data_IF_247058863569
#
_entry.id   IF_247058863569
#
_cell.length_a   1.000
_cell.length_b   1.000
_cell.length_c   1.000
_cell.angle_alpha   90.00
_cell.angle_beta   90.00
_cell.angle_gamma   90.00
#
_symmetry.space_group_name_H-M   'P 1'
#
loop_
_entity.id
_entity.type
_entity.pdbx_description
1 polymer ?
#
# COMPACT_ATOMS: atom_id res chain seq x y z
N UNK A 1 -2.79 -4.84 -10.11
CA UNK A 1 -3.38 -5.96 -9.94
C UNK A 1 -3.59 -5.78 -8.38
N UNK A 2 -2.90 -5.54 -7.43
CA UNK A 2 -3.07 -5.68 -5.94
C UNK A 2 -4.43 -4.88 -5.61
N UNK A 3 -5.05 -3.46 -5.95
CA UNK A 3 -5.85 -2.90 -6.06
C UNK A 3 -7.35 -4.05 -6.39
N UNK A 4 -7.16 -4.54 -7.53
CA UNK A 4 -8.38 -5.25 -8.22
C UNK A 4 -8.65 -6.42 -7.00
N UNK A 5 -7.38 -6.54 -6.57
CA UNK A 5 -7.58 -7.88 -5.36
C UNK A 5 -8.16 -7.51 -3.96
N UNK A 6 -8.10 -6.18 -3.73
CA UNK A 6 -9.55 -5.64 -2.80
C UNK A 6 -11.08 -5.86 -3.05
N UNK A 7 -11.28 -5.89 -3.72
CA UNK A 7 -12.73 -6.46 -4.13
C UNK A 7 -12.91 -7.64 -3.36
N UNK A 8 -12.17 -8.49 -3.47
CA UNK A 8 -12.12 -10.13 -3.28
C UNK A 8 -12.18 -9.79 -1.19
N UNK A 9 -11.35 -9.01 -0.73
CA UNK A 9 -11.28 -8.75 0.30
C UNK A 9 -12.62 -8.04 1.15
N UNK A 10 -13.50 -6.89 0.27
CA UNK A 10 -14.49 -6.25 0.80
C UNK A 10 -15.60 -7.26 0.64
N UNK A 11 -15.83 -8.18 -0.29
CA UNK A 11 -16.73 -9.30 -0.61
C UNK A 11 -16.67 -10.01 0.68
N UNK A 12 -15.66 -10.87 1.21
CA UNK A 12 -15.35 -10.98 2.04
C UNK A 12 -15.82 -10.95 3.56
N UNK A 13 -16.06 -8.97 3.88
CA UNK A 13 -16.40 -8.45 5.10
C UNK A 13 -15.07 -8.36 5.80
N UNK A 14 -13.82 -8.22 4.64
CA UNK A 14 -12.22 -8.18 5.37
C UNK A 14 -11.87 -6.60 5.10
N UNK A 15 -11.13 -6.12 5.97
CA UNK A 15 -10.05 -5.01 5.57
C UNK A 15 -9.98 -5.14 4.39
N UNK A 16 -10.00 -4.03 3.19
CA UNK A 16 -9.47 -4.42 2.45
C UNK A 16 -8.05 -3.96 2.01
N UNK A 17 -6.80 -4.16 2.74
CA UNK A 17 -5.03 -4.45 2.57
C UNK A 17 -5.16 -5.85 2.08
N UNK A 18 -5.03 -5.57 0.97
CA UNK A 18 -4.53 -7.00 0.02
C UNK A 18 -2.87 -6.72 -0.59
N UNK A 19 -2.07 -7.89 -0.44
CA UNK A 19 -0.64 -7.77 -1.43
C UNK A 19 -0.35 -8.85 -2.44
N UNK A 20 0.69 -8.35 -2.96
CA UNK A 20 1.02 -8.95 -4.58
C UNK A 20 2.30 -9.36 -3.81
N UNK A 21 2.69 -10.35 -3.88
CA UNK A 21 4.45 -10.99 -3.81
C UNK A 21 5.00 -11.21 -5.42
N UNK A 22 6.00 -10.43 -5.81
CA UNK A 22 6.56 -10.58 -7.74
C UNK A 22 7.89 -11.12 -7.61
N UNK A 23 8.36 -11.77 -7.90
CA UNK A 23 9.79 -12.16 -7.80
C UNK A 23 10.32 -11.30 -8.98
N UNK A 24 11.67 -10.73 -8.70
CA UNK A 24 12.12 -9.41 -9.59
C UNK A 24 12.95 -9.88 -10.96
N UNK A 25 13.26 -11.37 -11.10
CA UNK A 25 13.91 -11.45 -12.43
C UNK A 25 12.69 -11.94 -13.49
N UNK A 26 11.76 -13.45 -13.12
CA UNK A 26 11.09 -13.47 -13.90
C UNK A 26 9.26 -13.22 -13.94
N UNK A 27 9.41 -12.23 -12.64
CA UNK A 27 8.07 -11.32 -12.99
C UNK A 27 7.04 -12.20 -12.51
N UNK A 28 7.17 -13.58 -11.92
CA UNK A 28 6.19 -14.37 -11.47
C UNK A 28 5.58 -13.64 -10.45
N UNK A 29 3.74 -13.79 -10.29
CA UNK A 29 3.21 -13.23 -9.25
C UNK A 29 3.44 -14.34 -8.16
N UNK A 30 4.48 -14.78 -7.39
CA UNK A 30 4.47 -15.82 -5.90
C UNK A 30 3.57 -16.23 -5.35
N UNK A 31 2.82 -15.45 -5.10
CA UNK A 31 1.48 -15.42 -4.20
C UNK A 31 0.84 -13.63 -4.03
N UNK A 32 -0.65 -14.05 -3.89
CA UNK A 32 -1.59 -13.23 -3.93
C UNK A 32 -2.83 -13.13 -2.38
N UNK A 33 -2.64 -12.27 -1.95
CA UNK A 33 -3.22 -12.51 -0.38
C UNK A 33 -4.07 -10.96 0.07
N UNK A 34 -5.13 -10.87 1.11
CA UNK A 34 -6.06 -10.00 1.27
C UNK A 34 -5.62 -10.66 3.34
N UNK A 35 -5.98 -9.40 3.89
CA UNK A 35 -6.41 -9.22 5.43
C UNK A 35 -7.67 -10.97 5.55
N UNK A 36 -7.38 -11.39 6.35
CA UNK A 36 -8.24 -12.67 6.77
C UNK A 36 -8.57 -12.80 8.69
N UNK A 37 -8.08 -11.51 9.09
CA UNK A 37 -8.23 -11.02 10.17
C UNK A 37 -9.75 -11.66 10.97
N UNK A 38 -10.57 -11.73 10.36
CA UNK A 38 -12.25 -11.84 10.77
C UNK A 38 -12.51 -13.22 10.53
N UNK A 39 -12.03 -14.16 9.29
CA UNK A 39 -12.00 -15.53 9.06
C UNK A 39 -11.26 -16.73 10.02
N UNK A 40 -10.33 -15.88 10.39
CA UNK A 40 -8.89 -16.57 11.05
C UNK A 40 -9.20 -16.43 12.94
N UNK A 41 -10.17 -15.26 12.70
CA UNK A 41 -10.47 -14.81 14.24
C UNK A 41 -9.05 -14.43 14.88
N UNK A 42 -7.67 -14.11 14.11
CA UNK A 42 -6.54 -14.04 14.61
C UNK A 42 -6.11 -12.10 14.01
N UNK A 43 -5.60 -11.45 15.05
CA UNK A 43 -5.35 -10.16 14.39
C UNK A 43 -4.00 -10.15 13.88
N UNK A 44 -3.20 -11.59 13.57
CA UNK A 44 -1.91 -11.07 13.00
C UNK A 44 -2.11 -11.32 11.89
N UNK A 45 -3.39 -12.39 11.14
CA UNK A 45 -3.47 -12.64 9.87
C UNK A 45 -3.44 -11.24 8.77
N UNK A 46 -2.62 -10.72 8.84
CA UNK A 46 -2.61 -9.34 7.41
C UNK A 46 -2.62 -10.15 6.31
N UNK A 47 -2.38 -9.71 5.33
CA UNK A 47 -2.01 -9.97 3.79
C UNK A 47 -0.51 -10.35 3.80
N UNK A 48 -0.03 -9.37 4.15
CA UNK A 48 2.03 -9.97 4.41
C UNK A 48 1.91 -11.32 5.16
N UNK A 49 1.24 -11.57 6.49
CA UNK A 49 1.88 -12.73 7.07
C UNK A 49 0.94 -13.86 6.37
N UNK A 50 0.10 -13.93 5.56
CA UNK A 50 -0.69 -15.23 4.92
C UNK A 50 0.12 -15.29 3.72
N UNK A 51 0.71 -14.27 2.67
CA UNK A 51 1.84 -14.33 2.34
C UNK A 51 2.85 -15.41 2.69
N UNK A 52 3.24 -14.34 3.98
CA UNK A 52 4.59 -15.47 4.45
C UNK A 52 4.53 -16.77 4.57
N UNK A 53 3.45 -17.13 5.55
CA UNK A 53 2.91 -18.28 5.89
C UNK A 53 3.11 -19.66 4.54
N UNK A 54 2.56 -18.77 3.71
CA UNK A 54 2.18 -19.61 2.58
C UNK A 54 3.62 -19.81 1.72
N UNK A 55 4.41 -18.93 1.80
CA UNK A 55 5.93 -19.16 1.15
C UNK A 55 6.71 -20.13 2.19
N UNK A 56 6.44 -20.11 3.54
CA UNK A 56 7.45 -21.14 4.30
C UNK A 56 6.94 -22.75 3.45
N UNK A 57 5.00 -22.49 3.53
CA UNK A 57 4.30 -23.99 2.92
C UNK A 57 5.51 -24.68 1.66
N UNK A 58 5.42 -23.66 0.82
CA UNK A 58 5.76 -23.73 -0.56
C UNK A 58 7.11 -23.91 -0.68
N UNK A 59 8.04 -23.52 -0.09
CA UNK A 59 9.25 -23.05 -0.09
C UNK A 59 10.61 -23.03 1.13
N UNK A 60 9.89 -24.91 2.03
CA UNK A 60 10.32 -24.94 3.44
C UNK A 60 12.14 -23.65 3.55
N UNK A 61 12.94 -24.75 2.61
CA UNK A 61 14.16 -24.10 2.74
C UNK A 61 14.58 -23.21 1.91
N UNK A 62 13.81 -22.35 0.98
CA UNK A 62 14.05 -21.34 0.48
C UNK A 62 13.46 -20.09 0.42
N UNK A 63 12.13 -20.36 1.42
CA UNK A 63 11.41 -18.63 1.27
C UNK A 63 11.80 -17.65 1.82
N UNK A 64 13.08 -17.75 2.55
CA UNK A 64 13.84 -15.96 2.49
C UNK A 64 14.67 -15.95 1.61
N UNK A 65 15.11 -16.83 0.26
CA UNK A 65 15.58 -16.45 -0.67
C UNK A 65 14.77 -15.91 -1.28
N UNK A 66 13.40 -16.36 -1.98
CA UNK A 66 12.38 -15.76 -2.67
C UNK A 66 11.95 -14.54 -1.96
N UNK A 67 11.87 -14.20 -0.86
CA UNK A 67 11.54 -12.76 -0.14
C UNK A 67 12.51 -11.74 -0.41
N UNK A 68 14.05 -11.94 -0.32
CA UNK A 68 15.27 -11.69 -0.83
C UNK A 68 15.20 -11.32 -2.28
N UNK A 69 14.62 -11.83 -3.32
CA UNK A 69 14.67 -11.61 -4.52
C UNK A 69 13.12 -11.29 -5.20
N UNK A 70 12.53 -10.65 -4.15
CA UNK A 70 10.76 -10.30 -4.69
C UNK A 70 10.50 -8.55 -4.38
N UNK A 71 9.45 -8.23 -4.81
CA UNK A 71 9.12 -7.06 -4.73
C UNK A 71 7.26 -6.95 -4.19
N UNK A 72 6.66 -6.72 -3.01
CA UNK A 72 6.00 -7.30 -2.51
C UNK A 72 5.12 -5.52 -2.70
N UNK A 73 4.39 -5.67 -3.26
CA UNK A 73 3.31 -4.54 -3.93
C UNK A 73 1.71 -4.84 -3.09
N UNK A 74 1.42 -3.89 -2.17
CA UNK A 74 0.46 -3.98 -1.22
C UNK A 74 -0.45 -2.34 -1.06
N UNK A 75 -1.32 -2.23 -0.56
CA UNK A 75 -2.72 -1.13 -1.23
C UNK A 75 -2.57 -0.61 -0.16
N UNK A 76 -2.03 -0.50 1.22
CA UNK A 76 -1.56 -0.24 2.28
C UNK A 76 -0.51 -0.12 2.70
N UNK A 77 0.59 0.76 3.28
CA UNK A 77 1.11 1.39 3.96
C UNK A 77 1.04 -0.22 5.01
N UNK A 78 2.24 -1.00 4.89
CA UNK A 78 2.56 -2.26 6.27
C UNK A 78 2.73 -1.99 7.38
N UNK A 79 1.64 -2.11 8.48
CA UNK A 79 1.95 -1.79 9.59
C UNK A 79 3.27 -2.44 10.39
N UNK A 80 3.64 -1.83 11.55
CA UNK A 80 4.93 -1.67 12.03
C UNK A 80 4.86 -3.36 12.57
N UNK A 81 3.98 -4.17 12.74
CA UNK A 81 4.16 -5.95 13.11
C UNK A 81 4.65 -6.31 11.43
N UNK A 82 4.10 -5.87 10.45
CA UNK A 82 4.07 -6.31 9.01
C UNK A 82 5.69 -6.05 8.28
N UNK A 83 6.00 -4.62 8.88
CA UNK A 83 7.12 -4.07 8.60
C UNK A 83 8.33 -4.75 9.17
N UNK A 84 8.29 -5.04 10.17
CA UNK A 84 8.98 -5.54 11.31
C UNK A 84 9.66 -6.93 10.67
N UNK A 85 8.49 -7.72 9.93
CA UNK A 85 8.58 -9.21 9.56
C UNK A 85 9.14 -8.94 8.18
N UNK A 86 8.46 -8.28 7.48
CA UNK A 86 9.67 -7.88 6.56
C UNK A 86 11.32 -7.78 6.07
N UNK A 87 11.47 -6.97 7.61
CA UNK A 87 13.10 -6.80 7.60
C UNK A 87 13.22 -7.84 8.20
N UNK A 88 12.86 -8.23 8.86
CA UNK A 88 13.71 -9.84 9.52
C UNK A 88 13.69 -11.20 8.28
N UNK A 89 13.01 -11.33 7.10
CA UNK A 89 12.32 -11.47 6.02
C UNK A 89 13.97 -11.64 4.89
N UNK A 90 14.12 -9.96 5.12
CA UNK A 90 15.24 -9.33 4.09
C UNK A 90 14.05 -9.16 2.50
N UNK A 91 12.86 -8.72 2.16
CA UNK A 91 11.97 -8.50 1.32
C UNK A 91 13.02 -7.41 0.45
N UNK A 92 13.20 -7.66 -0.71
CA UNK A 92 13.87 -6.21 -1.43
C UNK A 92 13.00 -5.14 -1.33
N UNK A 93 12.02 -5.17 -2.00
CA UNK A 93 11.28 -3.98 -2.10
C UNK A 93 9.91 -4.08 -1.99
N UNK A 94 9.66 -2.90 -1.15
CA UNK A 94 7.78 -2.63 -0.70
C UNK A 94 7.25 -1.35 -1.37
N UNK A 95 6.66 -1.65 -2.57
CA UNK A 95 5.79 -0.75 -2.96
C UNK A 95 4.38 -0.69 -2.41
N UNK A 96 3.54 0.78 -2.05
CA UNK A 96 2.90 0.86 -1.20
C UNK A 96 1.53 2.11 -1.77
N UNK A 97 0.32 1.76 -1.92
CA UNK A 97 -0.58 2.77 -2.34
C UNK A 97 -0.41 3.83 -1.49
N UNK A 98 -1.83 3.40 -0.46
CA UNK A 98 -2.02 4.79 0.59
C UNK A 98 -1.48 4.65 1.86
N UNK A 99 -0.80 5.97 2.64
CA UNK A 99 -0.29 5.61 4.34
C UNK A 99 -1.02 4.93 5.03
N UNK A 100 -0.82 4.22 5.62
CA UNK A 100 -1.22 3.85 7.29
C UNK A 100 -1.02 4.58 8.67
N UNK A 101 -2.11 5.91 8.59
CA UNK A 101 -2.11 6.78 9.31
C UNK A 101 -2.06 6.47 11.39
N UNK A 102 -2.53 4.97 11.35
CA UNK A 102 -2.58 4.63 13.08
C UNK A 102 -1.44 3.99 13.16
N UNK A 103 -1.04 2.72 12.24
CA UNK A 103 -0.13 1.62 12.56
C UNK A 103 0.98 1.66 11.53
N UNK A 104 1.41 2.75 10.22
CA UNK A 104 2.28 2.60 9.52
C UNK A 104 3.58 2.42 10.12
N UNK A 105 4.68 1.24 9.50
CA UNK A 105 5.61 1.11 10.48
C UNK A 105 7.17 1.40 9.27
N UNK A 106 6.03 1.94 7.97
CA UNK A 106 7.57 2.45 6.75
C UNK A 106 7.38 3.90 6.80
N UNK A 107 6.97 4.69 7.52
CA UNK A 107 7.20 5.95 7.79
C UNK A 107 6.13 7.28 8.57
N UNK A 108 4.69 6.87 8.50
CA UNK A 108 3.53 7.14 8.97
C UNK A 108 3.76 7.66 10.48
N UNK A 109 3.31 6.33 11.50
CA UNK A 109 3.62 6.00 12.44
C UNK A 109 5.34 5.99 13.03
N UNK A 110 5.71 5.35 12.55
CA UNK A 110 7.68 4.33 12.02
C UNK A 110 8.03 4.13 11.56
N UNK A 111 9.31 4.01 11.56
CA UNK A 111 9.98 3.20 10.30
C UNK A 111 10.85 2.46 10.79
N UNK A 112 10.49 0.88 10.25
CA UNK A 112 11.31 -0.08 11.10
C UNK A 112 12.27 -0.42 10.14
N UNK A 113 12.45 0.06 9.44
CA UNK A 113 13.64 -0.33 8.42
C UNK A 113 15.25 0.15 8.90
N UNK A 114 15.96 -1.15 9.64
CA UNK A 114 16.32 -1.70 10.67
C UNK A 114 18.24 -2.39 10.03
N UNK A 115 17.48 -3.42 9.70
CA UNK A 115 18.42 -4.49 9.53
C UNK A 115 18.90 -4.63 7.90
N UNK A 116 17.66 -5.14 7.12
CA UNK A 116 17.94 -4.99 5.70
C UNK A 116 17.86 -3.84 4.70
N UNK A 117 17.40 -2.60 5.35
CA UNK A 117 17.33 -1.37 4.77
C UNK A 117 16.49 -1.70 3.12
N UNK A 118 15.48 -2.81 3.61
CA UNK A 118 14.89 -2.80 2.00
C UNK A 118 14.18 -1.40 1.39
N UNK A 119 13.82 -1.37 0.25
CA UNK A 119 13.66 0.16 -0.79
C UNK A 119 12.40 -0.02 -0.42
N UNK A 120 11.81 1.37 -0.32
CA UNK A 120 10.34 1.44 -0.08
C UNK A 120 9.97 2.30 -1.41
N UNK A 121 8.87 2.09 -1.68
CA UNK A 121 8.04 3.35 -2.94
C UNK A 121 6.82 3.17 -2.73
N UNK A 122 6.47 4.58 -2.54
CA UNK A 122 5.59 4.91 -1.62
C UNK A 122 4.01 5.62 -2.89
N UNK A 123 2.93 5.68 -2.35
CA UNK A 123 2.00 6.33 -3.25
C UNK A 123 1.70 5.73 -4.84
N UNK A 124 1.88 4.83 -4.59
CA UNK A 124 1.67 3.88 -6.07
C UNK A 124 0.14 3.50 -6.18
N UNK A 125 -0.90 4.30 -6.59
CA UNK A 125 -2.59 3.79 -6.70
C UNK A 125 -2.79 4.40 -5.27
N UNK A 126 -2.39 5.73 -4.74
CA UNK A 126 -2.78 5.93 -3.58
C UNK A 126 -4.19 6.58 -3.49
N UNK A 127 -4.70 6.93 -4.47
CA UNK A 127 -6.44 6.98 -4.39
C UNK A 127 -7.01 5.94 -4.53
N UNK A 128 -7.05 5.25 -4.97
CA UNK A 128 -7.38 3.66 -5.13
C UNK A 128 -7.84 2.53 -3.79
N UNK A 129 -5.97 2.88 -2.96
CA UNK A 129 -6.27 2.15 -1.74
C UNK A 129 -6.92 3.31 -0.77
N UNK A 130 -6.93 4.60 -0.55
CA UNK A 130 -8.03 5.21 0.23
C UNK A 130 -9.64 4.61 -0.04
N UNK A 131 -9.82 4.94 -1.88
CA UNK A 131 -11.20 4.61 -2.01
C UNK A 131 -11.70 3.31 -1.50
N UNK A 132 -10.96 2.04 -1.33
CA UNK A 132 -11.29 0.41 -0.56
C UNK A 132 -11.14 0.92 0.81
N UNK A 133 -10.51 1.71 1.36
CA UNK A 133 -10.40 1.85 2.88
C UNK A 133 -12.17 2.27 3.31
N UNK A 134 -12.47 3.47 2.64
CA UNK A 134 -13.86 4.04 2.36
C UNK A 134 -14.96 3.34 2.25
N UNK A 135 -14.46 2.53 1.37
CA UNK A 135 -15.74 1.70 0.94
C UNK A 135 -16.11 0.65 2.24
N UNK A 136 -14.77 0.09 2.31
CA UNK A 136 -14.93 -0.54 4.13
C UNK A 136 -15.64 0.14 5.00
N UNK A 137 -15.11 1.10 5.64
CA UNK A 137 -15.66 1.96 6.57
C UNK A 137 -17.26 2.07 6.32
N UNK A 138 -17.54 2.75 5.33
CA UNK A 138 -19.48 2.53 5.08
C UNK A 138 -20.00 1.42 5.53
N UNK A 139 -19.43 0.28 5.44
CA UNK A 139 -20.69 -0.93 5.83
C UNK A 139 -20.23 -0.90 7.50
N UNK A 140 -21.75 -1.07 7.94
CA UNK A 140 -21.95 -1.24 9.08
C UNK A 140 -21.24 -2.94 9.42
N UNK A 141 -20.64 -2.63 10.91
CA UNK A 141 -19.96 -3.44 11.22
C UNK A 141 -21.27 -4.62 12.13
N UNK A 142 -21.70 -5.59 11.49
CA UNK A 142 -22.69 -6.35 12.01
C UNK A 142 -22.23 -7.30 13.49
N UNK A 143 -21.40 -7.43 13.71
CA UNK A 143 -20.84 -8.09 14.71
C UNK A 143 -20.10 -6.67 16.29
N UNK A 144 -20.24 -5.93 15.96
CA UNK A 144 -20.01 -4.52 16.87
C UNK A 144 -21.21 -4.18 17.87
N UNK A 145 -20.65 -4.61 18.75
CA UNK A 145 -22.09 -4.58 19.93
C UNK A 145 -22.62 -3.47 20.03
N UNK A 146 -22.36 -2.24 19.85
CA UNK A 146 -22.85 -1.33 19.80
C UNK A 146 -22.84 -0.64 18.42
N UNK A 147 -24.01 -0.93 17.36
CA UNK A 147 -24.49 -0.85 16.33
C UNK A 147 -24.46 1.01 16.42
N UNK A 148 -23.25 1.72 15.58
CA UNK A 148 -23.41 3.15 15.36
C UNK A 148 -23.81 2.91 13.97
N UNK A 149 -24.87 3.61 14.24
CA UNK A 149 -25.93 3.82 12.37
C UNK A 149 -25.04 5.01 11.58
N UNK A 150 -24.35 4.21 10.98
CA UNK A 150 -23.65 4.69 9.77
C UNK A 150 -24.47 5.00 8.32
N UNK A 151 -25.76 5.04 8.54
CA UNK A 151 -26.45 5.13 7.19
C UNK A 151 -26.49 6.22 6.32
N UNK A 152 -25.76 7.79 7.22
CA UNK A 152 -25.81 8.92 6.95
C UNK A 152 -23.72 9.08 6.44
N UNK A 153 -22.97 8.06 6.02
CA UNK A 153 -21.77 8.36 5.47
C UNK A 153 -22.16 7.95 3.95
N UNK A 154 -21.82 9.11 3.37
CA UNK A 154 -21.50 9.07 1.60
C UNK A 154 -19.93 9.22 1.74
N UNK A 155 -20.01 8.06 0.44
CA UNK A 155 -18.67 7.98 -0.30
C UNK A 155 -17.85 9.09 -0.79
N UNK A 156 -16.75 9.56 -0.12
CA UNK A 156 -16.20 10.99 -0.69
C UNK A 156 -15.21 10.13 -1.71
N UNK A 157 -15.45 10.58 -3.07
CA UNK A 157 -14.82 10.13 -3.77
C UNK A 157 -13.51 11.50 -4.64
N UNK A 158 -13.95 12.79 -4.37
CA UNK A 158 -13.61 13.60 -5.29
C UNK A 158 -12.35 14.26 -3.89
N UNK A 159 -12.74 14.22 -2.57
CA UNK A 159 -11.46 14.59 -1.51
C UNK A 159 -10.77 13.69 -1.49
N UNK A 160 -9.16 13.65 -1.92
CA UNK A 160 -7.81 12.65 -1.22
C UNK A 160 -7.10 13.74 -0.69
N UNK A 161 -6.58 13.12 0.90
CA UNK A 161 -5.75 13.94 1.28
C UNK A 161 -4.36 13.65 0.22
N UNK A 162 -3.15 14.82 0.46
CA UNK A 162 -2.15 14.51 -0.11
C UNK A 162 -1.18 13.83 0.17
N UNK A 163 -0.66 13.67 -0.65
CA UNK A 163 0.80 12.73 0.06
C UNK A 163 2.28 13.12 0.13
N UNK A 164 2.03 13.07 1.42
CA UNK A 164 3.59 13.25 1.84
C UNK A 164 4.53 12.30 1.78
N UNK A 165 5.40 12.78 0.48
CA UNK A 165 6.40 11.80 0.27
C UNK A 165 7.55 11.53 1.23
N UNK A 166 7.89 12.85 2.03
CA UNK A 166 8.89 13.26 2.80
C UNK A 166 9.13 12.64 4.28
N UNK A 167 8.17 11.79 4.65
CA UNK A 167 8.27 10.97 5.29
C UNK A 167 8.18 9.33 5.25
N UNK A 168 8.60 9.05 4.00
CA UNK A 168 8.70 7.72 3.18
C UNK A 168 10.37 7.83 3.15
N UNK A 169 10.56 8.56 1.79
CA UNK A 169 11.53 8.95 1.28
C UNK A 169 12.39 10.31 0.85
N UNK A 170 13.34 10.42 0.71
CA UNK A 170 13.82 11.40 0.31
C UNK A 170 13.65 12.08 -1.23
N UNK A 171 14.15 13.18 -1.25
CA UNK A 171 13.72 14.04 -2.77
C UNK A 171 14.69 13.15 -3.93
N UNK A 172 15.80 12.91 -3.39
CA UNK A 172 16.54 12.17 -4.47
C UNK A 172 16.17 10.67 -4.39
N UNK A 173 15.89 9.94 -3.31
CA UNK A 173 15.44 8.27 -3.64
C UNK A 173 14.48 8.67 -4.59
N UNK A 174 13.55 9.51 -4.87
CA UNK A 174 12.13 9.88 -5.03
C UNK A 174 12.62 10.26 -6.50
N UNK A 175 13.63 11.12 -6.81
CA UNK A 175 14.14 10.99 -8.33
C UNK A 175 14.56 10.24 -8.84
N UNK A 176 15.65 9.52 -8.45
CA UNK A 176 15.85 8.15 -8.64
C UNK A 176 15.56 6.85 -8.93
N UNK A 177 13.94 6.83 -8.33
CA UNK A 177 12.65 6.12 -8.92
C UNK A 177 11.97 6.26 -10.07
N UNK A 178 11.86 8.17 -10.26
CA UNK A 178 10.54 8.25 -10.82
C UNK A 178 11.62 9.42 -12.18
N UNK A 179 12.57 9.78 -12.01
CA UNK A 179 12.91 10.80 -12.64
C UNK A 179 13.17 12.08 -12.15
N UNK A 180 13.61 12.93 -12.94
CA UNK A 180 13.86 14.25 -12.16
C UNK A 180 12.80 15.35 -12.64
N UNK A 181 12.56 15.30 -14.02
CA UNK A 181 11.38 15.67 -14.29
C UNK A 181 10.05 15.84 -13.39
N UNK A 182 9.90 14.83 -12.65
CA UNK A 182 8.55 14.68 -12.08
C UNK A 182 9.08 14.85 -9.80
N UNK A 183 9.73 15.96 -10.04
CA UNK A 183 10.40 16.14 -9.26
C UNK A 183 9.48 17.21 -8.61
N UNK A 184 8.73 18.08 -8.79
CA UNK A 184 7.51 18.84 -8.93
C UNK A 184 6.43 18.10 -8.06
N UNK A 185 6.56 16.71 -8.06
CA UNK A 185 4.95 15.93 -7.26
C UNK A 185 5.70 15.46 -5.84
N UNK A 186 7.30 15.08 -5.63
CA UNK A 186 7.67 15.48 -4.55
C UNK A 186 7.40 16.96 -3.54
N UNK A 187 7.89 17.61 -4.62
CA UNK A 187 7.62 19.31 -4.06
C UNK A 187 6.04 19.57 -2.86
N UNK A 188 5.36 19.19 -4.29
CA UNK A 188 3.68 20.08 -3.92
C UNK A 188 2.94 19.02 -3.48
N UNK A 189 3.75 17.56 -3.10
CA UNK A 189 2.61 16.15 -2.54
C UNK A 189 1.58 15.72 -3.48
N UNK A 190 2.14 15.86 -4.59
CA UNK A 190 0.63 15.52 -5.58
C UNK A 190 0.96 14.08 -6.00
N UNK A 191 -0.15 13.77 -6.44
CA UNK A 191 -0.49 11.89 -6.93
C UNK A 191 0.57 12.02 -7.57
N UNK A 192 0.87 10.04 -7.96
CA UNK A 192 1.67 9.67 -9.43
C UNK A 192 0.21 9.10 -10.13
N UNK A 193 -0.04 9.77 -10.84
CA UNK A 193 -1.09 9.43 -11.70
C UNK A 193 -0.44 8.62 -13.11
N UNK A 194 -0.83 7.69 -13.38
CA UNK A 194 -0.53 6.85 -14.81
C UNK A 194 -1.32 6.22 -15.32
N UNK A 195 -1.09 6.68 -16.54
CA UNK A 195 -1.70 5.95 -17.93
C UNK A 195 -2.67 5.01 -17.77
N UNK A 196 -3.11 4.45 -19.03
CA UNK A 196 -3.57 2.90 -19.19
C UNK A 196 -2.45 1.87 -19.56
N UNK A 197 -1.22 2.63 -20.24
CA UNK A 197 -0.02 1.64 -20.26
C UNK A 197 0.92 1.44 -19.37
N UNK A 198 0.40 2.04 -17.52
CA UNK A 198 0.81 1.87 -16.73
C UNK A 198 2.27 3.18 -16.49
N UNK A 199 2.13 3.95 -17.66
CA UNK A 199 3.55 5.15 -17.66
C UNK A 199 3.14 6.14 -16.60
N UNK A 200 4.14 6.86 -15.56
CA UNK A 200 3.85 7.68 -14.83
C UNK A 200 3.36 9.33 -16.21
N UNK A 201 2.50 9.73 -15.79
CA UNK A 201 2.27 11.32 -16.72
C UNK A 201 2.88 12.42 -15.56
N UNK A 202 3.08 13.06 -16.54
CA UNK A 202 3.81 14.76 -15.81
C UNK A 202 3.18 15.36 -15.16
N UNK A 203 3.20 16.10 -13.86
CA UNK A 203 2.36 17.02 -13.64
C UNK A 203 1.28 17.56 -14.12
N UNK A 204 0.15 18.04 -14.37
CA UNK A 204 -0.76 18.63 -15.04
C UNK A 204 -0.25 20.09 -14.69
N UNK A 205 0.37 20.96 -16.10
CA UNK A 205 0.49 22.64 -15.69
C UNK A 205 -0.58 23.09 -15.32
N UNK A 206 -0.63 23.71 -14.06
CA UNK A 206 -1.51 24.45 -13.08
C UNK A 206 -1.75 25.96 -14.33
N UNK A 207 -2.60 25.84 -14.65
CA UNK A 207 -3.14 27.16 -15.44
C UNK A 207 -3.07 28.09 -14.63
N UNK A 208 -2.50 28.87 -14.38
CA UNK A 208 -2.55 30.39 -13.45
C UNK A 208 -3.91 30.91 -13.96
N UNK A 209 -4.73 30.45 -13.06
CA UNK A 209 -5.75 31.69 -13.28
C UNK A 209 -4.97 33.19 -13.16
N UNK A 210 -4.78 33.57 -14.48
CA UNK A 210 -4.26 34.90 -13.84
C UNK A 210 -5.83 35.43 -13.54
N UNK A 211 -5.55 36.71 -12.19
CA UNK A 211 -6.39 37.17 -11.92
C UNK A 211 -6.53 38.23 -12.88
N UNK A 212 -7.79 38.72 -13.41
CA UNK A 212 -8.18 39.75 -13.86
C UNK A 212 -7.98 40.86 -13.28
N UNK A 213 -6.94 41.66 -13.15
CA UNK A 213 -7.46 43.23 -12.62
C UNK A 213 -7.42 44.57 -13.40
#
# INVERSE_FOLDING_TARGET
MAVAYGAVALENKEVPVTAVLVHNESKEVLFKAHNMTNITLNGTAHAEFIIYKHLMEMYPDSHLEKWKKSTLYVTVEPCIMCASMLDQVGISTVVFGCPNERFGGNGSVFNIRYNSNYKIIPGVCHKDGISLLRQFYINENDRSPNSINKKKRVLKLEDFPKFNYSKFITLEEFTNIWGIEFRSIYENNEFLEFNENGELQPPKKSESKRIKT
#
